data_IF_841736597552
#
_entry.id   IF_841736597552
#
_cell.length_a   1.000
_cell.length_b   1.000
_cell.length_c   1.000
_cell.angle_alpha   90.00
_cell.angle_beta   90.00
_cell.angle_gamma   90.00
#
_symmetry.space_group_name_H-M   'P 1'
#
loop_
_entity.id
_entity.type
_entity.pdbx_description
1 polymer ?
#
# COMPACT_ATOMS: atom_id res chain seq x y z
N UNK A 1 16.56 0.25 -0.54
CA UNK A 1 15.65 0.06 -2.10
C UNK A 1 16.06 -1.50 -2.43
N UNK A 2 14.97 -2.52 -2.61
CA UNK A 2 15.56 -3.57 -2.54
C UNK A 2 14.37 -4.14 -3.70
N UNK A 3 14.87 -4.94 -5.28
CA UNK A 3 13.82 -5.44 -6.09
C UNK A 3 13.23 -6.91 -4.95
N UNK A 4 12.50 -6.84 -4.47
CA UNK A 4 11.87 -8.32 -3.60
C UNK A 4 11.13 -9.03 -4.53
N UNK A 5 10.19 -8.73 -5.25
CA UNK A 5 9.95 -9.81 -6.48
C UNK A 5 10.16 -9.40 -7.82
N UNK A 6 9.96 -9.90 -8.88
CA UNK A 6 10.19 -9.09 -10.20
C UNK A 6 8.88 -8.46 -10.24
N UNK A 7 9.71 -7.45 -10.87
CA UNK A 7 8.96 -5.97 -11.06
C UNK A 7 8.71 -4.89 -9.98
N UNK A 8 8.52 -5.31 -8.61
CA UNK A 8 8.32 -4.86 -7.59
C UNK A 8 9.21 -4.34 -6.57
N UNK A 9 9.73 -3.09 -6.12
CA UNK A 9 10.63 -2.38 -5.60
C UNK A 9 9.78 -1.95 -4.39
N UNK A 10 10.50 -2.26 -3.41
CA UNK A 10 11.05 -1.95 -1.98
C UNK A 10 11.38 -1.16 -1.29
N UNK A 11 10.69 -0.01 -0.76
CA UNK A 11 11.72 0.99 -0.35
C UNK A 11 11.32 1.35 0.93
N UNK A 12 12.37 1.24 2.08
CA UNK A 12 12.61 0.99 3.68
C UNK A 12 13.05 2.10 4.09
N UNK A 13 12.42 2.83 5.51
CA UNK A 13 12.52 3.67 6.28
C UNK A 13 12.47 2.89 7.81
N UNK A 14 13.33 2.82 8.68
CA UNK A 14 13.00 2.13 10.19
C UNK A 14 12.68 3.53 10.90
N UNK A 15 12.04 3.65 11.47
CA UNK A 15 11.78 4.69 12.93
C UNK A 15 12.40 4.28 14.09
N UNK A 16 13.48 5.10 14.19
CA UNK A 16 13.71 4.73 15.71
C UNK A 16 13.36 5.91 16.71
N UNK A 17 13.22 5.33 18.02
CA UNK A 17 13.63 4.19 18.34
C UNK A 17 12.93 2.68 18.85
N UNK A 18 11.77 2.79 17.84
CA UNK A 18 10.83 1.88 18.49
C UNK A 18 11.03 0.77 17.10
N UNK A 19 12.05 0.68 16.58
CA UNK A 19 12.50 -0.01 15.25
C UNK A 19 11.43 -0.70 14.36
N UNK A 20 10.38 0.23 13.89
CA UNK A 20 9.22 -0.11 13.29
C UNK A 20 9.90 0.36 11.41
N UNK A 21 9.75 -0.42 10.46
CA UNK A 21 9.91 -0.64 9.32
C UNK A 21 8.90 -0.10 8.67
N UNK A 22 8.54 1.04 7.72
CA UNK A 22 7.47 1.41 7.18
C UNK A 22 8.36 1.36 5.60
N UNK A 23 7.18 0.56 4.63
CA UNK A 23 7.74 0.36 3.48
C UNK A 23 6.89 1.12 2.78
N UNK A 24 7.81 1.35 0.94
CA UNK A 24 6.44 1.65 0.13
C UNK A 24 6.80 0.91 -0.75
N UNK A 25 6.36 0.89 -2.09
CA UNK A 25 6.06 0.04 -3.20
C UNK A 25 6.24 0.64 -4.60
N UNK A 26 7.24 0.35 -5.47
CA UNK A 26 6.86 1.18 -6.89
C UNK A 26 6.72 -0.42 -7.65
N UNK A 27 5.65 -0.96 -8.41
CA UNK A 27 5.52 -1.32 -9.38
C UNK A 27 5.76 -1.41 -10.11
N UNK A 28 6.56 -1.95 -11.40
CA UNK A 28 7.15 -1.11 -12.42
C UNK A 28 6.47 -1.60 -13.64
N UNK A 29 5.44 -1.11 -14.12
CA UNK A 29 4.36 -1.84 -15.04
C UNK A 29 4.50 -0.90 -16.15
N UNK A 30 4.22 -1.03 -17.36
CA UNK A 30 4.04 0.03 -18.48
C UNK A 30 3.70 1.73 -17.70
N UNK A 31 2.56 1.54 -16.56
CA UNK A 31 2.20 2.77 -16.35
C UNK A 31 2.27 2.57 -14.90
N UNK A 32 3.80 3.05 -14.45
CA UNK A 32 4.02 2.95 -13.41
C UNK A 32 3.27 2.94 -12.03
N UNK A 33 3.12 2.04 -11.02
CA UNK A 33 2.26 2.34 -10.05
C UNK A 33 2.87 2.72 -8.41
N UNK A 34 2.98 3.65 -7.86
CA UNK A 34 3.56 3.88 -6.31
C UNK A 34 2.61 3.01 -5.54
N UNK A 35 2.74 2.37 -4.40
CA UNK A 35 2.20 2.37 -3.07
C UNK A 35 2.53 2.87 -2.31
N UNK A 36 1.60 4.24 -1.53
CA UNK A 36 1.81 4.62 -0.61
C UNK A 36 3.55 5.74 -0.63
N UNK A 37 3.06 6.74 -0.21
CA UNK A 37 4.18 7.69 -0.21
C UNK A 37 5.27 8.48 1.01
N UNK A 38 4.93 7.06 2.48
CA UNK A 38 5.41 7.75 3.20
C UNK A 38 5.29 9.06 3.89
N UNK A 39 5.99 9.22 4.95
CA UNK A 39 5.91 10.23 5.62
C UNK A 39 6.80 11.38 4.77
N UNK A 40 6.74 12.97 4.93
CA UNK A 40 7.31 13.79 4.39
C UNK A 40 8.75 13.48 4.25
N UNK A 41 9.58 13.11 5.50
CA UNK A 41 10.88 12.85 5.40
C UNK A 41 11.18 11.31 4.76
N UNK A 42 10.45 10.36 4.04
CA UNK A 42 10.63 9.49 3.97
C UNK A 42 10.06 9.57 2.33
N UNK A 43 9.30 10.63 1.66
CA UNK A 43 9.51 10.78 0.37
C UNK A 43 10.48 11.63 0.12
N UNK A 44 11.18 12.50 1.20
CA UNK A 44 12.31 13.35 0.27
C UNK A 44 13.60 12.06 0.31
N UNK A 45 13.65 10.81 0.69
CA UNK A 45 15.17 10.16 0.63
C UNK A 45 14.37 9.04 -0.66
N UNK A 46 13.17 8.88 -0.61
CA UNK A 46 12.73 8.08 -1.90
C UNK A 46 12.37 8.54 -3.32
N UNK A 47 11.89 9.56 -3.35
CA UNK A 47 11.45 10.25 -4.58
C UNK A 47 13.37 10.37 -5.41
N UNK A 48 14.46 10.77 -5.05
CA UNK A 48 15.73 10.36 -5.89
C UNK A 48 15.97 9.20 -6.08
N UNK A 49 15.63 8.37 -5.33
CA UNK A 49 15.72 6.60 -5.78
C UNK A 49 14.20 6.40 -6.55
N UNK A 50 13.22 6.87 -6.62
CA UNK A 50 12.34 6.32 -7.64
C UNK A 50 12.97 6.77 -9.06
N UNK A 51 13.22 8.66 -9.09
CA UNK A 51 13.80 8.91 -10.30
C UNK A 51 15.06 7.95 -10.99
N UNK A 52 15.68 7.56 -10.28
CA UNK A 52 16.63 6.33 -10.47
C UNK A 52 16.71 5.50 -11.39
N UNK A 53 14.92 4.64 -10.88
CA UNK A 53 14.58 3.68 -11.10
C UNK A 53 13.60 3.62 -12.38
N UNK A 54 12.94 4.52 -12.43
CA UNK A 54 11.93 5.07 -13.72
C UNK A 54 12.52 5.56 -14.84
N UNK A 55 13.68 6.70 -14.40
CA UNK A 55 14.77 7.30 -15.84
C UNK A 55 13.64 8.06 -16.00
N UNK A 56 13.34 8.16 -17.51
CA UNK A 56 12.01 8.94 -18.12
C UNK A 56 10.82 8.39 -17.82
N UNK A 57 10.60 7.17 -17.06
CA UNK A 57 9.09 7.52 -17.11
C UNK A 57 8.60 7.96 -16.20
N UNK A 58 6.78 7.99 -15.91
CA UNK A 58 6.65 8.67 -14.98
C UNK A 58 5.73 7.68 -13.92
N UNK A 59 4.96 7.89 -12.90
CA UNK A 59 4.36 7.26 -11.60
C UNK A 59 2.77 7.66 -12.37
N UNK A 60 2.31 6.59 -13.00
CA UNK A 60 0.59 7.33 -13.06
C UNK A 60 0.18 6.84 -11.96
N UNK A 61 -0.09 6.41 -11.33
CA UNK A 61 -1.26 6.07 -10.11
C UNK A 61 -0.13 6.05 -8.80
N UNK A 62 -0.80 6.59 -8.02
CA UNK A 62 -0.60 6.28 -6.64
C UNK A 62 -1.75 6.21 -5.58
N UNK A 63 -1.08 4.49 -5.12
CA UNK A 63 -2.21 4.27 -3.89
C UNK A 63 -2.28 4.14 -2.50
N UNK A 64 -3.51 4.76 -2.04
CA UNK A 64 -3.29 5.14 -0.82
C UNK A 64 -4.30 4.47 0.23
N UNK A 65 -3.68 3.75 1.00
CA UNK A 65 -4.73 2.97 1.81
C UNK A 65 -5.57 3.77 2.54
N UNK A 66 -4.83 4.25 3.65
CA UNK A 66 -6.02 5.50 4.01
C UNK A 66 -4.96 6.57 4.51
N UNK A 67 -5.74 7.58 5.28
CA UNK A 67 -5.16 8.95 5.64
C UNK A 67 -4.27 8.45 6.93
N UNK A 68 -3.13 8.43 6.84
CA UNK A 68 -1.59 8.83 7.93
C UNK A 68 -0.31 8.98 7.03
N UNK A 69 0.06 9.63 7.95
CA UNK A 69 1.16 10.20 7.40
C UNK A 69 2.57 9.69 7.09
N UNK A 70 2.90 7.71 7.12
CA UNK A 70 3.26 7.09 6.25
C UNK A 70 2.49 6.62 5.35
N UNK A 71 1.39 6.55 5.16
CA UNK A 71 0.69 6.34 3.92
C UNK A 71 0.63 7.39 2.69
N UNK A 72 0.60 9.01 3.18
CA UNK A 72 0.31 9.61 2.33
C UNK A 72 0.99 10.92 2.79
N UNK A 73 2.00 10.99 3.74
CA UNK A 73 2.14 12.64 4.18
C UNK A 73 3.49 13.00 2.82
N UNK A 74 3.70 12.36 2.35
CA UNK A 74 4.78 12.79 1.03
C UNK A 74 3.99 13.21 0.22
N UNK A 75 2.89 12.56 -0.35
CA UNK A 75 2.01 12.58 -1.57
C UNK A 75 1.99 14.00 -2.57
N UNK A 76 2.28 15.20 -1.80
CA UNK A 76 2.24 16.06 -2.40
C UNK A 76 3.78 16.65 -2.73
N UNK A 77 4.67 16.11 -2.44
CA UNK A 77 6.00 15.69 -3.14
C UNK A 77 6.26 14.85 -3.83
N UNK A 78 5.68 14.21 -4.27
CA UNK A 78 5.36 12.86 -5.25
C UNK A 78 4.78 13.48 -6.33
N UNK A 79 3.69 14.57 -6.15
CA UNK A 79 2.86 14.99 -7.27
C UNK A 79 3.44 15.96 -7.97
N UNK A 80 4.51 17.10 -7.11
CA UNK A 80 4.80 18.06 -7.02
C UNK A 80 6.06 17.47 -8.71
N UNK A 81 6.77 16.62 -8.45
CA UNK A 81 8.00 15.44 -9.81
C UNK A 81 6.84 15.02 -10.23
N UNK A 82 5.83 14.35 -10.12
CA UNK A 82 5.15 13.60 -10.95
C UNK A 82 3.65 14.28 -11.10
N UNK A 83 3.21 15.24 -11.84
CA UNK A 83 2.23 16.01 -11.56
C UNK A 83 0.93 15.50 -12.56
N UNK A 84 1.09 14.30 -13.40
CA UNK A 84 0.11 13.82 -13.75
C UNK A 84 -0.33 12.30 -13.34
N UNK A 85 0.54 12.25 -12.10
CA UNK A 85 0.19 11.08 -11.35
C UNK A 85 -1.35 11.17 -10.54
N UNK A 86 -1.83 9.90 -10.96
CA UNK A 86 -3.11 10.03 -10.25
C UNK A 86 -2.98 9.30 -8.98
N UNK A 87 -3.97 10.25 -7.59
CA UNK A 87 -4.12 8.71 -6.13
C UNK A 87 -5.60 8.76 -6.40
N UNK A 88 -5.02 7.46 -6.02
CA UNK A 88 -6.30 6.68 -5.67
C UNK A 88 -6.69 5.86 -4.46
N UNK A 89 -7.59 5.97 -4.10
CA UNK A 89 -7.88 6.06 -2.60
C UNK A 89 -9.72 5.72 -2.20
N UNK A 90 -9.71 6.29 -0.97
CA UNK A 90 -11.12 6.09 -0.43
C UNK A 90 -11.90 7.58 -0.66
N UNK A 91 -12.81 7.74 -0.65
CA UNK A 91 -13.85 8.79 -0.16
C UNK A 91 -13.42 9.65 0.92
N UNK A 92 -13.22 8.91 1.90
CA UNK A 92 -12.85 9.35 3.65
C UNK A 92 -11.43 10.06 3.20
N UNK A 93 -10.46 9.68 2.80
CA UNK A 93 -8.99 9.83 2.35
C UNK A 93 -9.35 10.91 1.42
N UNK A 94 -9.68 10.75 0.57
CA UNK A 94 -9.88 11.66 -0.44
C UNK A 94 -10.35 13.35 0.11
N UNK A 95 -11.53 13.23 1.02
CA UNK A 95 -11.97 14.47 1.76
C UNK A 95 -10.62 15.07 2.93
N UNK A 96 -9.88 14.30 3.45
CA UNK A 96 -8.91 14.48 4.12
C UNK A 96 -7.90 15.24 3.05
N UNK A 97 -7.37 14.87 1.83
CA UNK A 97 -6.31 15.22 1.24
C UNK A 97 -6.86 16.38 0.73
N UNK A 98 -8.04 16.43 0.49
CA UNK A 98 -8.25 17.79 0.20
C UNK A 98 -8.42 19.27 1.06
N UNK A 99 -8.68 18.85 2.29
CA UNK A 99 -8.28 19.85 3.57
C UNK A 99 -6.68 20.09 3.33
N UNK A 100 -6.00 19.23 3.10
CA UNK A 100 -4.29 19.57 3.00
C UNK A 100 -4.05 20.28 1.57
N UNK A 101 -4.89 20.55 0.85
CA UNK A 101 -4.87 21.28 -0.38
C UNK A 101 -4.52 20.24 -2.01
N UNK A 102 -4.69 18.92 -1.66
CA UNK A 102 -4.29 18.36 -2.65
C UNK A 102 -6.41 17.75 -2.97
N UNK A 103 -6.32 18.71 -3.92
CA UNK A 103 -7.75 18.81 -4.84
C UNK A 103 -7.73 18.27 -6.19
N UNK A 104 -6.74 17.96 -6.73
CA UNK A 104 -6.80 16.93 -8.04
C UNK A 104 -6.07 16.36 -8.10
N UNK A 105 -6.73 15.44 -9.32
CA UNK A 105 -5.64 14.14 -9.82
C UNK A 105 -5.84 12.85 -8.70
N UNK A 106 -7.16 13.31 -7.80
CA UNK A 106 -7.84 12.28 -7.07
C UNK A 106 -8.74 11.26 -7.53
N UNK A 107 -8.41 10.15 -7.75
CA UNK A 107 -9.43 9.10 -8.36
C UNK A 107 -10.20 8.03 -7.05
N UNK A 108 -11.59 8.59 -6.54
CA UNK A 108 -12.16 7.95 -5.69
C UNK A 108 -12.56 6.48 -5.92
N UNK A 109 -12.48 5.89 -5.12
CA UNK A 109 -12.65 3.99 -5.45
C UNK A 109 -13.58 3.62 -4.02
N UNK A 110 -14.70 3.09 -4.31
CA UNK A 110 -15.30 2.03 -2.82
C UNK A 110 -14.21 0.22 -3.52
N UNK A 111 -14.96 0.01 -1.65
CA UNK A 111 -14.21 -1.51 -1.93
C UNK A 111 -14.76 -2.29 -3.37
N UNK A 112 -14.08 -3.47 -3.97
CA UNK A 112 -14.79 -4.61 -4.79
C UNK A 112 -14.49 -3.99 -5.67
N UNK A 113 -13.90 -2.60 -6.30
CA UNK A 113 -13.96 -1.78 -7.45
C UNK A 113 -12.74 -2.63 -8.05
N UNK A 114 -13.34 -2.55 -9.33
CA UNK A 114 -11.37 -2.23 -10.01
C UNK A 114 -11.21 -1.37 -11.15
N UNK A 115 -9.88 -1.40 -11.06
CA UNK A 115 -9.25 -0.36 -12.01
C UNK A 115 -7.62 -1.00 -13.03
N UNK A 116 -7.95 -0.66 -13.92
CA UNK A 116 -6.66 -1.94 -14.46
C UNK A 116 -6.23 -0.62 -15.80
N UNK A 117 -4.87 -0.86 -16.16
CA UNK A 117 -3.89 -0.48 -17.22
C UNK A 117 -3.51 -1.24 -17.87
N UNK A 118 -2.58 -1.17 -18.69
CA UNK A 118 -2.19 -2.11 -20.07
C UNK A 118 -1.59 -3.24 -19.31
N UNK A 119 -0.98 -3.29 -18.49
CA UNK A 119 -0.47 -4.56 -17.88
C UNK A 119 -0.45 -5.02 -16.27
N UNK A 120 -1.29 -4.45 -15.66
CA UNK A 120 -2.10 -4.53 -14.66
C UNK A 120 -3.59 -4.29 -14.26
N UNK A 121 -3.57 -5.64 -13.20
CA UNK A 121 -5.02 -4.70 -13.03
C UNK A 121 -5.56 -5.31 -11.02
N UNK A 122 -6.15 -3.88 -10.51
CA UNK A 122 -6.13 -3.78 -8.95
C UNK A 122 -7.75 -3.62 -8.85
N UNK A 123 -7.83 -5.07 -7.59
CA UNK A 123 -9.37 -4.98 -7.12
C UNK A 123 -8.83 -4.11 -5.66
N UNK A 124 -9.99 -2.98 -5.65
CA UNK A 124 -10.07 -2.76 -3.80
C UNK A 124 -10.63 -3.36 -3.22
N UNK A 125 -10.44 -3.36 -1.49
CA UNK A 125 -10.96 -3.98 -0.78
C UNK A 125 -10.98 -3.23 0.34
N UNK A 126 -12.62 -3.21 1.13
CA UNK A 126 -12.56 -2.32 2.38
C UNK A 126 -11.10 -2.97 3.55
N UNK A 127 -10.77 -1.80 3.94
CA UNK A 127 -10.16 -1.68 5.28
C UNK A 127 -10.48 -1.09 5.75
N UNK A 128 -11.34 -1.31 7.01
CA UNK A 128 -11.61 -0.96 8.12
C UNK A 128 -10.26 -0.45 9.12
N UNK A 129 -9.60 0.41 8.90
CA UNK A 129 -8.74 0.98 9.55
C UNK A 129 -9.13 1.31 11.46
N UNK A 130 -8.50 0.77 12.35
CA UNK A 130 -9.02 1.26 13.83
C UNK A 130 -8.54 2.26 13.71
N UNK A 131 -7.10 2.97 14.09
CA UNK A 131 -6.55 4.14 14.30
C UNK A 131 -7.12 5.35 13.85
N UNK A 132 -8.02 5.57 13.04
CA UNK A 132 -9.19 6.43 13.00
C UNK A 132 -10.72 6.78 12.88
N UNK A 133 -10.97 5.13 12.81
CA UNK A 133 -11.90 4.46 12.61
C UNK A 133 -12.79 5.24 11.15
N UNK A 134 -11.77 5.08 10.58
CA UNK A 134 -11.89 5.58 8.89
C UNK A 134 -12.12 4.58 8.02
N UNK A 135 -13.05 4.31 7.39
CA UNK A 135 -12.69 3.58 6.03
C UNK A 135 -11.57 3.97 4.95
N UNK A 136 -10.68 2.85 4.84
CA UNK A 136 -9.56 2.50 3.80
C UNK A 136 -9.93 1.32 2.58
N UNK A 137 -8.83 1.49 1.97
CA UNK A 137 -8.63 0.50 0.92
C UNK A 137 -7.40 -0.22 0.85
N UNK A 138 -8.05 -1.69 0.52
CA UNK A 138 -6.71 -2.52 0.94
C UNK A 138 -6.60 -2.85 -1.34
N UNK A 139 -5.16 -3.02 -1.67
CA UNK A 139 -5.44 -3.29 -2.95
C UNK A 139 -4.69 -4.55 -3.35
N UNK A 140 -5.76 -5.47 -4.32
CA UNK A 140 -5.23 -6.64 -4.46
C UNK A 140 -4.61 -6.60 -6.74
N UNK A 141 -3.16 -6.50 -6.89
CA UNK A 141 -2.82 -6.59 -7.94
C UNK A 141 -3.40 -8.25 -8.44
N UNK A 142 -4.61 -8.48 -9.13
CA UNK A 142 -4.81 -9.86 -9.70
C UNK A 142 -3.85 -10.30 -10.83
N UNK A 143 -3.29 -9.52 -11.72
CA UNK A 143 -2.25 -10.32 -12.60
C UNK A 143 -1.23 -10.90 -12.17
N UNK A 144 -0.28 -10.42 -11.15
CA UNK A 144 0.68 -10.95 -10.69
C UNK A 144 0.33 -11.42 -8.71
N UNK A 145 -0.84 -11.02 -9.03
CA UNK A 145 -1.69 -11.93 -7.26
C UNK A 145 -0.84 -11.48 -5.97
N UNK A 146 -0.47 -10.04 -6.56
CA UNK A 146 0.12 -9.37 -5.10
C UNK A 146 -0.76 -8.38 -4.36
N UNK A 147 -0.75 -8.85 -2.68
CA UNK A 147 -1.77 -8.35 -1.70
C UNK A 147 -0.80 -7.19 -0.82
N UNK A 148 -1.45 -6.10 -1.52
CA UNK A 148 -0.80 -5.07 -0.34
C UNK A 148 -1.98 -4.42 1.29
N UNK A 149 -1.24 -5.28 2.07
CA UNK A 149 -1.73 -5.37 3.10
C UNK A 149 -1.89 -3.93 4.18
N UNK A 150 -1.29 -3.02 3.76
CA UNK A 150 -1.27 -1.59 4.64
C UNK A 150 -0.67 -2.29 5.94
N UNK A 151 -0.88 -1.94 6.91
CA UNK A 151 -0.98 -2.18 8.14
C UNK A 151 -1.52 -3.46 8.29
N UNK A 152 -2.38 -4.06 8.16
CA UNK A 152 -2.75 -5.78 8.44
C UNK A 152 -1.51 -6.71 8.13
N UNK A 153 -1.07 -7.82 8.69
CA UNK A 153 -0.14 -8.48 8.99
C UNK A 153 1.21 -7.80 9.32
N UNK A 154 1.18 -6.77 10.40
CA UNK A 154 1.85 -5.84 11.19
C UNK A 154 3.04 -6.68 11.90
N UNK A 155 4.31 -6.23 11.61
CA UNK A 155 5.53 -6.91 12.27
C UNK A 155 6.29 -5.90 12.80
N UNK A 156 6.86 -5.94 14.17
CA UNK A 156 7.84 -4.95 14.30
C UNK A 156 9.46 -5.31 13.99
N UNK A 157 10.75 -4.57 14.14
CA UNK A 157 11.65 -4.57 13.94
C UNK A 157 11.81 -4.04 12.59
N UNK A 158 13.46 -4.52 12.27
CA UNK A 158 14.06 -3.46 10.73
C UNK A 158 13.92 -5.11 9.89
N UNK A 159 12.79 -5.04 8.93
CA UNK A 159 12.64 -5.85 7.96
C UNK A 159 12.64 -5.59 6.57
N UNK A 160 13.59 -4.64 5.86
CA UNK A 160 14.10 -4.21 4.87
C UNK A 160 14.17 -5.34 4.19
N UNK A 161 13.91 -5.74 3.00
CA UNK A 161 14.00 -6.72 2.04
C UNK A 161 13.77 -8.04 2.30
N UNK A 162 13.53 -8.47 3.62
CA UNK A 162 12.87 -9.97 4.38
C UNK A 162 11.31 -10.29 3.83
N UNK A 163 11.62 -11.64 3.51
CA UNK A 163 10.47 -12.54 2.91
C UNK A 163 10.62 -13.59 4.00
N UNK A 164 9.34 -14.18 4.23
CA UNK A 164 8.69 -15.16 4.89
C UNK A 164 8.04 -16.05 4.09
N UNK A 165 7.92 -17.37 4.11
CA UNK A 165 6.26 -17.77 3.50
C UNK A 165 5.30 -18.46 4.41
N UNK A 166 4.47 -18.15 4.29
CA UNK A 166 3.03 -18.82 4.77
C UNK A 166 2.08 -18.91 4.30
N UNK A 167 0.99 -20.17 4.65
CA UNK A 167 -0.05 -19.71 4.23
C UNK A 167 -0.93 -18.68 4.03
N UNK A 168 -1.75 -18.33 2.98
CA UNK A 168 -2.98 -17.79 3.09
C UNK A 168 -3.85 -17.64 4.18
N UNK A 169 -4.28 -17.79 4.75
CA UNK A 169 -5.22 -18.75 6.11
C UNK A 169 -3.99 -17.82 7.31
N UNK A 170 -2.93 -18.65 7.51
CA UNK A 170 -2.11 -18.30 8.68
C UNK A 170 -1.65 -16.74 8.75
N UNK A 171 -1.92 -16.16 7.42
CA UNK A 171 -1.84 -14.83 7.04
C UNK A 171 -2.71 -14.26 7.85
N UNK A 172 -3.80 -14.21 6.94
CA UNK A 172 -5.05 -13.76 7.03
C UNK A 172 -5.22 -13.69 8.48
N UNK A 173 -4.52 -14.89 9.46
CA UNK A 173 -4.85 -14.67 10.51
C UNK A 173 -4.52 -14.20 11.69
N UNK A 174 -3.22 -13.94 11.49
CA UNK A 174 -1.83 -12.87 11.51
C UNK A 174 -2.72 -11.51 11.63
N UNK A 175 -3.48 -10.93 11.28
CA UNK A 175 -3.95 -9.96 10.79
C UNK A 175 -4.86 -9.36 12.44
N UNK A 176 -4.76 -10.14 13.55
CA UNK A 176 -4.59 -9.39 14.70
C UNK A 176 -6.32 -8.94 15.00
N UNK A 177 -7.13 -9.77 15.94
CA UNK A 177 -8.12 -8.98 16.34
C UNK A 177 -7.90 -6.86 16.82
N UNK A 178 -6.48 -7.15 17.53
CA UNK A 178 -6.39 -6.11 17.88
C UNK A 178 -6.21 -4.54 17.06
N UNK A 179 -6.10 -5.24 15.91
CA UNK A 179 -5.90 -3.80 14.91
C UNK A 179 -6.81 -3.41 14.05
N UNK A 180 -8.47 -3.81 14.55
CA UNK A 180 -9.26 -3.60 13.89
C UNK A 180 -10.50 -3.12 15.14
N UNK A 181 -11.16 -2.21 14.36
CA UNK A 181 -12.22 -1.09 15.26
C UNK A 181 -13.27 -2.15 16.40
N UNK A 182 -13.82 -3.65 15.72
CA UNK A 182 -14.36 -4.55 16.04
C UNK A 182 -14.55 -5.94 15.64
N UNK A 183 -15.34 -7.13 16.40
CA UNK A 183 -15.09 -8.18 15.69
C UNK A 183 -16.37 -8.08 14.44
N UNK A 184 -16.98 -7.14 14.20
CA UNK A 184 -18.28 -7.80 13.02
C UNK A 184 -16.80 -6.73 11.33
N UNK A 185 -16.33 -5.98 11.84
CA UNK A 185 -15.50 -5.31 11.50
C UNK A 185 -14.52 -6.68 10.37
N UNK A 186 -14.00 -7.00 11.64
CA UNK A 186 -13.00 -8.14 11.35
C UNK A 186 -13.70 -9.30 10.28
N UNK A 187 -14.76 -9.96 10.63
CA UNK A 187 -15.37 -11.09 10.28
C UNK A 187 -15.73 -10.52 8.79
N UNK A 188 -15.75 -9.09 8.68
CA UNK A 188 -16.10 -8.88 7.07
C UNK A 188 -14.98 -8.59 6.20
N UNK A 189 -14.06 -8.41 7.03
CA UNK A 189 -12.47 -8.34 6.26
C UNK A 189 -12.14 -9.61 6.03
N UNK A 190 -12.24 -10.57 6.99
CA UNK A 190 -12.09 -12.38 7.09
C UNK A 190 -12.88 -12.49 5.26
N UNK A 191 -14.30 -12.72 5.34
CA UNK A 191 -14.96 -12.97 4.22
C UNK A 191 -14.10 -12.15 2.81
N UNK A 192 -14.18 -11.22 3.15
CA UNK A 192 -13.87 -10.08 1.79
C UNK A 192 -12.33 -10.91 1.22
N UNK A 193 -11.25 -11.13 2.32
CA UNK A 193 -10.10 -11.49 2.00
C UNK A 193 -9.82 -13.20 1.83
N UNK A 194 -11.17 -13.82 2.07
CA UNK A 194 -11.10 -15.22 1.27
C UNK A 194 -11.60 -15.03 0.12
N UNK A 195 -11.91 -13.99 -0.46
CA UNK A 195 -12.22 -13.82 -2.16
C UNK A 195 -10.86 -14.12 -2.61
N UNK A 196 -10.08 -13.35 -2.43
CA UNK A 196 -8.83 -13.42 -3.05
C UNK A 196 -7.52 -14.75 -2.82
N UNK A 197 -6.97 -14.82 -3.81
CA UNK A 197 -5.82 -16.02 -3.72
C UNK A 197 -4.27 -15.19 -3.97
N UNK A 198 -4.06 -14.17 -3.48
CA UNK A 198 -2.64 -13.89 -3.48
C UNK A 198 -1.31 -15.17 -3.48
N UNK A 199 -0.52 -14.69 -4.23
CA UNK A 199 0.54 -15.48 -4.35
C UNK A 199 1.83 -14.62 -3.43
N UNK A 200 1.57 -13.36 -3.36
CA UNK A 200 2.72 -12.61 -2.51
C UNK A 200 2.07 -11.17 -1.55
N UNK A 201 2.62 -10.97 -0.49
CA UNK A 201 1.76 -10.15 0.83
C UNK A 201 2.82 -9.11 0.39
N UNK A 202 2.46 -7.86 -0.24
CA UNK A 202 3.50 -6.95 0.28
C UNK A 202 2.95 -5.83 1.43
N UNK A 203 3.83 -6.19 2.09
CA UNK A 203 3.08 -5.41 3.95
C UNK A 203 3.69 -3.92 3.92
N UNK A 204 2.78 -3.35 4.94
CA UNK A 204 3.60 -1.49 4.91
C UNK A 204 4.52 -2.05 6.24
N UNK A 205 3.95 -2.70 7.28
CA UNK A 205 5.13 -2.77 8.07
C UNK A 205 5.19 -4.27 8.44
N UNK A 206 6.54 -4.52 8.89
CA UNK A 206 7.38 -6.13 8.87
C UNK A 206 7.62 -6.77 7.66
N UNK A 207 7.37 -7.61 8.13
CA UNK A 207 7.66 -9.48 6.82
C UNK A 207 6.85 -8.65 5.25
N UNK A 208 7.69 -9.29 4.38
CA UNK A 208 6.35 -9.33 3.12
C UNK A 208 6.25 -10.68 3.33
N UNK A 209 5.29 -11.53 3.01
CA UNK A 209 4.62 -13.05 2.59
C UNK A 209 4.86 -13.81 1.58
N UNK A 210 5.43 -15.10 0.53
CA UNK A 210 5.55 -15.50 -0.29
C UNK A 210 4.06 -16.65 0.61
N UNK A 211 3.27 -16.67 -0.40
CA UNK A 211 2.02 -17.45 -0.35
C UNK A 211 2.07 -18.99 -0.81
N UNK A 212 2.52 -19.86 -0.26
CA UNK A 212 2.93 -21.34 0.06
C UNK A 212 1.24 -22.39 0.60
N UNK A 213 1.38 -23.22 -0.31
CA UNK A 213 -0.28 -24.21 -0.29
C UNK A 213 -0.91 -24.36 -0.94
#
# INVERSE_FOLDING_TARGET
MTEIIKDLYQFTEVMEPIKLSMHQYLLMTNEPVLIQTGAVSQAQTTIPKLQELLGERKIKYILISHFESDECGGLALVLKEHPEAVAVCSETTARQLMGFGITNNVLIKKPNEIFAGDDFEFQTISYPCEMHMWEGLLFFEKKRGIFFSSDLMFGMGENHGQVIESSWDAAVKSSGADTLPNQESGQKLSSDLSEIEPKFVASGHGFCITIVG
#
